data_IF_366585921409
#
_entry.id   IF_366585921409
#
_cell.length_a   1.000
_cell.length_b   1.000
_cell.length_c   1.000
_cell.angle_alpha   90.00
_cell.angle_beta   90.00
_cell.angle_gamma   90.00
#
_symmetry.space_group_name_H-M   'P 1'
#
loop_
_entity.id
_entity.type
_entity.pdbx_description
1 polymer ?
#
# COMPACT_ATOMS: atom_id res chain seq x y z
N UNK A 1 13.98 2.06 -0.86
CA UNK A 1 13.77 0.98 -1.56
C UNK A 1 12.61 -0.11 -0.61
N UNK A 2 11.62 0.13 -1.19
CA UNK A 2 10.65 -0.35 -0.02
C UNK A 2 10.81 -2.20 0.47
N UNK A 3 11.60 -2.96 0.12
CA UNK A 3 11.91 -4.15 0.57
C UNK A 3 12.49 -3.94 1.99
N UNK A 4 13.94 -2.79 1.90
CA UNK A 4 14.18 -2.04 3.16
C UNK A 4 13.73 -1.52 4.09
N UNK A 5 11.89 -0.74 3.51
CA UNK A 5 11.06 0.00 4.54
C UNK A 5 10.14 -1.25 5.37
N UNK A 6 10.02 -2.59 4.41
CA UNK A 6 8.95 -3.38 5.09
C UNK A 6 10.04 -4.64 5.51
N UNK A 7 11.26 -4.34 5.66
CA UNK A 7 12.04 -5.42 6.02
C UNK A 7 11.80 -6.44 7.10
N UNK A 8 10.87 -6.06 8.19
CA UNK A 8 10.45 -6.43 9.55
C UNK A 8 9.76 -8.06 9.45
N UNK A 9 9.08 -7.43 8.19
CA UNK A 9 7.96 -9.06 7.44
C UNK A 9 8.55 -9.56 6.61
N UNK A 10 9.94 -9.56 6.04
CA UNK A 10 10.76 -10.49 5.65
C UNK A 10 10.08 -12.19 5.52
N UNK A 11 9.83 -12.35 4.77
CA UNK A 11 9.40 -13.85 4.65
C UNK A 11 8.28 -14.31 5.99
N UNK A 12 7.55 -12.96 6.75
CA UNK A 12 6.35 -13.77 7.31
C UNK A 12 4.91 -14.46 6.70
N UNK A 13 4.53 -15.67 6.71
CA UNK A 13 3.64 -15.74 6.33
C UNK A 13 2.14 -15.27 6.71
N UNK A 14 1.98 -13.99 6.73
CA UNK A 14 1.08 -13.28 7.02
C UNK A 14 0.96 -12.16 5.42
N UNK A 15 -0.35 -11.03 6.04
CA UNK A 15 -0.34 -9.94 5.07
C UNK A 15 0.59 -8.92 4.74
N UNK A 16 1.54 -8.60 6.16
CA UNK A 16 2.61 -7.78 5.64
C UNK A 16 3.55 -8.73 5.15
N UNK A 17 3.75 -9.80 5.66
CA UNK A 17 4.90 -10.87 4.74
C UNK A 17 4.53 -10.35 2.68
N UNK A 18 3.60 -10.82 2.62
CA UNK A 18 2.89 -10.59 1.61
C UNK A 18 3.36 -8.95 0.52
N UNK A 19 2.70 -8.22 1.84
CA UNK A 19 3.20 -6.58 1.24
C UNK A 19 4.49 -6.47 0.88
N UNK A 20 5.37 -7.16 2.05
CA UNK A 20 6.81 -7.14 1.92
C UNK A 20 7.10 -7.67 0.23
N UNK A 21 6.39 -9.29 -0.08
CA UNK A 21 6.67 -9.58 -1.40
C UNK A 21 6.32 -8.35 -2.59
N UNK A 22 5.41 -7.97 -2.41
CA UNK A 22 5.18 -6.82 -3.51
C UNK A 22 6.04 -5.74 -3.04
N UNK A 23 6.47 -5.31 -1.88
CA UNK A 23 7.47 -4.16 -2.46
C UNK A 23 9.30 -4.93 -2.64
N UNK A 24 9.33 -5.82 -2.83
CA UNK A 24 10.64 -6.88 -3.13
C UNK A 24 10.19 -6.38 -4.79
N UNK A 25 9.36 -7.38 -5.25
CA UNK A 25 9.04 -6.66 -6.80
C UNK A 25 8.88 -5.53 -7.56
N UNK A 26 8.09 -4.49 -6.51
CA UNK A 26 8.69 -2.88 -7.16
C UNK A 26 10.29 -2.61 -6.92
N UNK A 27 10.61 -3.13 -6.25
CA UNK A 27 12.45 -2.53 -5.92
C UNK A 27 12.74 -3.33 -7.58
N UNK A 28 12.53 -4.66 -7.90
CA UNK A 28 13.61 -5.84 -9.08
C UNK A 28 13.35 -4.73 -10.32
N UNK A 29 11.56 -4.16 -10.16
CA UNK A 29 11.00 -3.15 -11.62
C UNK A 29 11.60 -2.14 -11.60
N UNK A 30 12.19 -1.56 -10.34
CA UNK A 30 12.93 0.03 -10.15
C UNK A 30 14.17 -0.29 -10.99
N UNK A 31 14.90 -1.62 -11.03
CA UNK A 31 15.76 -1.37 -11.82
C UNK A 31 15.84 -2.22 -13.25
N UNK A 32 14.85 -2.28 -13.58
CA UNK A 32 14.81 -2.70 -15.20
C UNK A 32 14.69 -1.39 -16.09
N UNK A 33 15.02 -1.80 -17.24
CA UNK A 33 14.57 -0.80 -18.47
C UNK A 33 12.72 -0.86 -18.99
N UNK A 34 12.12 -1.39 -18.12
CA UNK A 34 10.30 -1.59 -18.67
C UNK A 34 10.03 -0.01 -18.30
N UNK A 35 9.54 0.39 -19.30
CA UNK A 35 8.99 1.58 -19.29
C UNK A 35 7.35 1.62 -19.00
N UNK A 36 6.93 1.05 -19.16
CA UNK A 36 5.40 0.44 -18.96
C UNK A 36 4.94 0.26 -17.38
N UNK A 37 4.81 1.23 -16.55
CA UNK A 37 4.25 1.00 -15.15
C UNK A 37 3.41 0.46 -15.07
N UNK A 38 2.83 -0.50 -15.73
CA UNK A 38 1.39 -1.02 -15.71
C UNK A 38 1.75 -2.73 -14.06
N UNK A 39 2.86 -2.96 -14.70
CA UNK A 39 3.08 -3.65 -13.86
C UNK A 39 3.70 -3.08 -12.27
N UNK A 40 4.65 -2.06 -12.55
CA UNK A 40 4.98 -1.75 -11.09
C UNK A 40 3.47 -0.94 -10.21
N UNK A 41 2.64 -0.96 -10.76
CA UNK A 41 1.16 -0.10 -10.17
C UNK A 41 0.71 -1.25 -9.52
N UNK A 42 0.53 -2.38 -10.20
CA UNK A 42 -0.01 -3.41 -9.95
C UNK A 42 0.66 -4.22 -7.95
N UNK A 43 2.21 -3.75 -8.60
CA UNK A 43 2.72 -4.23 -7.49
C UNK A 43 2.78 -3.64 -6.06
N UNK A 44 2.27 -1.89 -6.54
CA UNK A 44 2.50 -0.68 -5.99
C UNK A 44 1.08 -1.02 -5.08
N UNK A 45 0.06 -1.08 -5.31
CA UNK A 45 -1.26 -1.21 -5.29
C UNK A 45 -1.50 -2.50 -4.09
N UNK A 46 -0.81 -3.66 -4.51
CA UNK A 46 -0.83 -4.96 -3.43
C UNK A 46 -0.20 -4.61 -2.57
N UNK A 47 0.75 -4.28 -2.62
CA UNK A 47 1.43 -3.69 -1.27
C UNK A 47 0.83 -2.57 -0.09
N UNK A 48 -0.26 -1.46 -0.33
CA UNK A 48 -0.57 -1.25 -0.03
C UNK A 48 -1.55 -1.64 0.63
N UNK A 49 -3.29 -2.44 -0.42
CA UNK A 49 -3.67 -3.29 -0.19
C UNK A 49 -3.71 -4.41 1.14
N UNK A 50 -2.50 -5.18 1.21
CA UNK A 50 -2.30 -6.21 1.86
C UNK A 50 -1.64 -5.52 3.34
N UNK A 51 -1.04 -4.20 3.35
CA UNK A 51 -0.38 -3.45 4.53
C UNK A 51 -1.71 -3.07 5.36
N UNK A 52 -2.83 -2.40 4.75
CA UNK A 52 -3.96 -2.00 5.36
C UNK A 52 -4.64 -3.07 5.35
N UNK A 53 -4.71 -3.94 5.22
CA UNK A 53 -5.51 -5.36 5.28
C UNK A 53 -5.14 -5.82 7.19
N UNK A 54 -3.65 -6.12 6.72
CA UNK A 54 -2.36 -6.31 7.86
C UNK A 54 -3.11 -5.66 9.06
N UNK A 55 -2.98 -4.20 9.40
CA UNK A 55 -3.26 -2.78 10.25
C UNK A 55 -4.95 -3.41 10.84
N UNK A 56 -5.51 -3.68 9.43
CA UNK A 56 -6.98 -3.51 10.16
C UNK A 56 -7.18 -5.03 10.56
N UNK A 57 -6.38 -6.00 10.45
CA UNK A 57 -6.41 -7.58 11.08
C UNK A 57 -5.55 -7.92 12.54
N UNK A 58 -4.73 -6.93 12.72
CA UNK A 58 -3.61 -6.95 13.83
C UNK A 58 -4.33 -5.79 14.95
N UNK A 59 -4.61 -4.77 14.33
CA UNK A 59 -4.95 -3.29 15.17
C UNK A 59 -6.20 -2.83 15.27
N UNK A 60 -7.24 -3.54 14.29
CA UNK A 60 -8.76 -2.94 15.17
C UNK A 60 -9.07 -3.69 16.00
N UNK A 61 -10.24 -3.32 16.49
CA UNK A 61 -11.01 -4.13 17.38
C UNK A 61 -11.43 -5.22 17.65
N UNK A 62 -11.63 -5.35 16.02
CA UNK A 62 -12.61 -7.16 15.72
C UNK A 62 -11.72 -7.80 14.92
N UNK A 63 -10.60 -7.37 14.67
CA UNK A 63 -9.59 -8.00 13.71
C UNK A 63 -10.11 -8.32 12.10
N UNK A 64 -10.87 -7.49 11.48
CA UNK A 64 -11.66 -7.68 10.32
C UNK A 64 -11.60 -6.31 9.32
N UNK A 65 -11.23 -6.36 8.20
CA UNK A 65 -11.35 -5.81 7.64
C UNK A 65 -12.50 -6.01 5.60
N UNK A 66 -13.06 -5.19 5.06
CA UNK A 66 -13.84 -5.20 3.93
C UNK A 66 -13.32 -5.99 3.01
N UNK A 67 -14.30 -7.06 2.36
CA UNK A 67 -13.90 -7.46 1.21
C UNK A 67 -13.98 -6.25 -0.35
N UNK A 68 -12.88 -5.42 -0.01
CA UNK A 68 -12.80 -3.92 -0.94
C UNK A 68 -11.26 -3.95 -1.36
N UNK A 69 -10.70 -3.77 -2.91
CA UNK A 69 -9.67 -3.45 -3.20
C UNK A 69 -9.18 -2.11 -3.41
N UNK A 70 -10.23 -0.81 -2.88
CA UNK A 70 -10.56 0.63 -3.30
C UNK A 70 -9.63 1.18 -1.71
N UNK A 71 -8.45 1.18 -2.30
CA UNK A 71 -7.02 1.65 -1.22
C UNK A 71 -7.98 2.89 -0.20
N UNK A 72 -8.51 3.53 -0.78
CA UNK A 72 -9.24 5.05 -0.23
C UNK A 72 -9.93 4.54 0.67
N UNK A 73 -11.22 3.05 0.86
CA UNK A 73 -12.01 3.16 1.46
C UNK A 73 -11.26 2.48 2.64
N UNK A 74 -10.42 1.50 2.00
CA UNK A 74 -9.18 0.76 3.36
C UNK A 74 -8.43 1.92 4.14
N UNK A 75 -7.77 3.32 3.69
CA UNK A 75 -7.89 3.89 4.74
C UNK A 75 -8.36 4.42 5.69
N UNK A 76 -9.74 4.43 5.30
CA UNK A 76 -10.83 5.12 5.93
C UNK A 76 -11.55 4.30 7.35
N UNK A 77 -11.19 2.68 7.03
CA UNK A 77 -11.71 1.53 7.94
C UNK A 77 -10.33 1.90 8.94
N UNK A 78 -9.29 2.13 8.63
CA UNK A 78 -7.98 1.97 9.22
C UNK A 78 -7.82 3.36 10.30
N UNK A 79 -8.08 4.59 9.68
CA UNK A 79 -8.54 5.60 10.60
C UNK A 79 -10.30 5.31 11.78
N UNK A 80 -10.69 5.01 11.20
CA UNK A 80 -12.09 4.53 11.71
C UNK A 80 -11.70 3.62 12.78
N UNK A 81 -11.31 2.09 12.73
CA UNK A 81 -11.16 1.04 13.16
C UNK A 81 -10.06 0.97 14.26
N UNK A 82 -9.19 2.28 13.74
CA UNK A 82 -7.59 1.56 15.02
C UNK A 82 -7.24 2.80 15.63
N UNK A 83 -5.93 3.17 15.86
CA UNK A 83 -5.46 4.21 16.64
C UNK A 83 -5.29 4.75 15.69
N UNK A 84 -4.55 4.85 14.38
CA UNK A 84 -4.52 4.94 13.01
C UNK A 84 -4.89 6.74 12.77
N UNK A 85 -4.38 7.65 12.70
CA UNK A 85 -4.54 9.27 12.51
C UNK A 85 -3.58 9.59 11.62
N UNK A 86 -4.13 10.66 10.57
CA UNK A 86 -3.80 11.14 9.23
C UNK A 86 -5.12 12.57 8.97
N UNK A 87 -4.43 12.80 8.14
CA UNK A 87 -4.88 13.97 7.42
C UNK A 87 -5.67 13.51 5.87
N UNK A 88 -6.86 12.10 5.90
CA UNK A 88 -7.06 11.65 4.78
C UNK A 88 -7.12 12.32 3.38
N UNK A 89 -7.49 13.55 3.49
CA UNK A 89 -7.81 14.52 2.26
C UNK A 89 -6.68 15.05 0.92
N UNK A 90 -5.80 14.81 1.80
CA UNK A 90 -4.00 14.70 0.98
C UNK A 90 -3.82 13.30 0.47
N UNK A 91 -4.70 12.50 0.97
CA UNK A 91 -4.37 11.28 0.12
C UNK A 91 -5.52 10.15 -0.89
N UNK A 92 -6.56 10.34 -0.69
CA UNK A 92 -7.74 10.32 -1.00
C UNK A 92 -7.68 10.26 -3.15
N UNK A 93 -7.24 10.92 -3.63
CA UNK A 93 -7.53 11.27 -5.12
C UNK A 93 -6.14 10.68 -5.35
N UNK A 94 -5.15 10.77 -5.26
CA UNK A 94 -3.41 9.53 -4.95
C UNK A 94 -4.05 7.48 -5.03
N UNK A 95 -4.86 7.82 -3.92
CA UNK A 95 -5.19 6.14 -3.31
C UNK A 95 -6.48 6.02 -4.85
N UNK A 96 -6.92 6.71 -4.97
CA UNK A 96 -8.10 6.48 -5.80
C UNK A 96 -7.12 6.54 -7.50
N UNK A 97 -6.27 6.79 -7.89
CA UNK A 97 -5.11 6.93 -9.38
C UNK A 97 -4.96 5.09 -8.83
N UNK A 98 -4.18 5.08 -8.01
CA UNK A 98 -3.18 3.36 -7.94
C UNK A 98 -4.68 2.50 -8.12
N UNK A 99 -5.93 2.46 -7.57
CA UNK A 99 -6.64 1.20 -7.64
C UNK A 99 -7.01 1.78 -9.13
N UNK A 100 -7.59 2.96 -9.77
CA UNK A 100 -7.95 2.70 -11.26
C UNK A 100 -6.80 2.04 -12.07
N UNK A 101 -5.46 2.75 -11.84
CA UNK A 101 -4.23 1.75 -12.55
C UNK A 101 -4.23 0.53 -12.74
N UNK A 102 -4.03 -0.27 -11.45
CA UNK A 102 -4.70 -1.74 -10.91
C UNK A 102 -5.59 -2.56 -11.54
N UNK A 103 -6.95 -1.52 -12.21
CA UNK A 103 -8.15 -2.17 -12.50
C UNK A 103 -7.65 -1.66 -13.85
N UNK A 104 -7.34 -1.11 -14.35
CA UNK A 104 -7.12 -0.92 -15.72
C UNK A 104 -5.48 -1.25 -16.12
N UNK A 105 -4.36 -1.80 -15.64
CA UNK A 105 -3.70 -2.93 -15.80
C UNK A 105 -3.76 -3.83 -16.62
N UNK A 106 -5.20 -4.50 -16.43
CA UNK A 106 -5.49 -6.15 -17.32
C UNK A 106 -5.78 -5.95 -18.91
N UNK A 107 -5.95 -4.24 -19.21
CA UNK A 107 -6.87 -4.46 -20.25
C UNK A 107 -6.42 -3.11 -20.97
N UNK A 108 -5.56 -1.92 -20.55
CA UNK A 108 -5.74 -0.84 -21.18
C UNK A 108 -4.01 -0.14 -21.58
N UNK A 109 -3.44 -0.30 -22.18
CA UNK A 109 -2.17 -0.05 -22.51
C UNK A 109 -1.82 1.42 -22.60
N UNK A 110 -2.83 2.44 -22.26
CA UNK A 110 -2.79 3.86 -22.47
C UNK A 110 -2.74 4.38 -20.66
N UNK A 111 -2.06 3.63 -19.39
CA UNK A 111 -1.78 4.07 -19.02
C UNK A 111 -0.91 5.23 -18.52
N UNK A 112 -1.70 6.56 -17.79
CA UNK A 112 -0.69 7.63 -17.82
C UNK A 112 -0.21 7.48 -16.40
N UNK A 113 1.40 7.14 -17.03
CA UNK A 113 2.57 6.64 -16.14
C UNK A 113 3.18 7.76 -15.24
N UNK A 114 2.71 9.30 -15.83
CA UNK A 114 3.26 10.37 -15.14
C UNK A 114 2.58 11.16 -14.18
N UNK A 115 0.92 10.54 -14.39
CA UNK A 115 0.37 11.09 -13.17
C UNK A 115 0.24 9.76 -12.03
N UNK A 116 0.55 8.51 -12.40
CA UNK A 116 0.75 7.56 -11.52
C UNK A 116 1.63 7.69 -10.81
N UNK A 117 2.82 8.39 -11.15
CA UNK A 117 4.04 8.49 -10.51
C UNK A 117 3.97 9.36 -9.49
N UNK A 118 3.37 10.54 -9.85
CA UNK A 118 2.89 11.83 -8.72
C UNK A 118 2.11 11.08 -7.64
N UNK A 119 1.10 10.31 -8.45
CA UNK A 119 0.70 9.65 -6.87
C UNK A 119 0.92 8.75 -5.71
N UNK A 120 2.21 7.58 -6.37
CA UNK A 120 3.02 7.25 -5.96
C UNK A 120 3.80 8.46 -4.50
N UNK A 121 4.43 8.90 -5.30
CA UNK A 121 5.13 10.04 -4.16
C UNK A 121 4.13 10.30 -3.12
N UNK A 122 3.08 10.79 -3.35
CA UNK A 122 2.21 11.13 -2.31
C UNK A 122 2.01 9.85 -1.51
N UNK A 123 1.21 9.13 -2.12
CA UNK A 123 1.26 7.77 -0.77
C UNK A 123 2.48 7.05 -0.47
N UNK A 124 3.88 7.15 -0.75
CA UNK A 124 5.13 7.06 -0.10
C UNK A 124 4.85 7.66 1.54
N UNK A 125 3.96 8.99 1.38
CA UNK A 125 4.18 9.60 2.51
C UNK A 125 3.59 8.72 3.43
N UNK A 126 2.09 8.51 2.88
CA UNK A 126 1.34 7.82 3.74
C UNK A 126 1.82 6.20 3.93
N UNK A 127 2.71 5.47 3.46
CA UNK A 127 3.03 4.09 3.67
C UNK A 127 4.07 4.27 4.82
N UNK A 128 5.05 5.71 4.70
CA UNK A 128 6.11 5.48 6.05
C UNK A 128 5.07 6.01 6.94
N UNK A 129 3.78 7.09 7.50
CA UNK A 129 3.10 7.13 8.50
C UNK A 129 2.55 5.86 9.14
N UNK A 130 2.05 5.21 8.16
CA UNK A 130 1.62 3.63 8.40
C UNK A 130 2.59 2.69 9.09
N UNK A 131 3.55 2.75 8.44
CA UNK A 131 4.81 2.08 8.90
C UNK A 131 5.33 2.39 10.64
N UNK A 132 4.87 4.39 10.46
CA UNK A 132 5.61 4.38 12.09
C UNK A 132 4.78 4.00 12.89
N UNK A 133 3.17 3.90 12.49
CA UNK A 133 2.01 3.64 13.35
C UNK A 133 2.17 1.93 13.79
N UNK A 134 2.79 1.57 12.85
CA UNK A 134 2.74 -0.40 12.81
C UNK A 134 3.85 -0.30 14.07
N UNK A 135 5.38 0.59 13.68
CA UNK A 135 6.06 -0.30 15.29
C UNK A 135 6.33 0.44 16.19
N UNK A 136 5.19 1.48 15.99
CA UNK A 136 4.98 2.09 17.52
C UNK A 136 4.56 1.41 18.72
N UNK A 137 4.13 -0.27 18.25
CA UNK A 137 3.20 -1.47 19.60
C UNK A 137 4.72 -2.04 19.95
N UNK A 138 5.65 -2.01 19.06
CA UNK A 138 6.90 -2.93 19.93
C UNK A 138 7.48 -2.33 21.06
N UNK A 139 7.24 -1.71 21.49
CA UNK A 139 7.44 -0.77 22.77
C UNK A 139 6.65 -0.91 24.20
N UNK A 140 5.22 -1.15 24.14
CA UNK A 140 4.50 -1.62 24.86
C UNK A 140 3.99 -2.35 25.47
N UNK A 141 4.35 -3.70 24.73
CA UNK A 141 4.72 -5.63 25.09
C UNK A 141 5.46 -5.78 26.37
#
# INVERSE_FOLDING_TARGET
MYQEKLKQFENVENLAGKAWEHAVAIDVLSNTSIKDCSIYCFHYQQMLELFFKHLLETKSQFGSYSNTHKLQKLLEEVIANTGFRTDKSQYLMALQVITVCTEEYRYNFLIDCEGYHQSVIICNFLLDELLGFEGYNDHLA
#
